data_IF_784189775680
#
_entry.id   IF_784189775680
#
_cell.length_a   1.000
_cell.length_b   1.000
_cell.length_c   1.000
_cell.angle_alpha   90.00
_cell.angle_beta   90.00
_cell.angle_gamma   90.00
#
_symmetry.space_group_name_H-M   'P 1'
#
loop_
_entity.id
_entity.type
_entity.pdbx_description
1 polymer ?
#
# COMPACT_ATOMS: atom_id res chain seq x y z
N UNK A 1 -1.24 -16.84 -41.38
CA UNK A 1 -1.19 -17.43 -40.64
C UNK A 1 -2.47 -17.87 -39.70
N UNK A 2 -3.75 -17.77 -39.74
CA UNK A 2 -4.71 -17.33 -38.67
C UNK A 2 -4.91 -18.54 -37.53
N UNK A 3 -4.10 -17.76 -36.42
CA UNK A 3 -4.41 -18.74 -34.99
C UNK A 3 -6.14 -18.81 -35.45
N UNK A 4 -6.55 -20.43 -35.35
CA UNK A 4 -8.06 -20.46 -34.96
C UNK A 4 -8.09 -19.80 -32.83
N UNK A 5 -9.63 -18.66 -33.39
CA UNK A 5 -9.69 -18.67 -32.31
C UNK A 5 -10.33 -19.96 -31.01
N UNK A 6 -10.14 -19.96 -29.74
CA UNK A 6 -10.69 -20.52 -29.06
C UNK A 6 -12.03 -20.43 -28.51
N UNK A 7 -12.79 -21.28 -28.34
CA UNK A 7 -14.21 -21.15 -27.96
C UNK A 7 -14.78 -19.61 -27.43
N UNK A 8 -14.04 -18.86 -26.76
CA UNK A 8 -13.89 -17.70 -26.12
C UNK A 8 -13.50 -16.42 -26.28
N UNK A 9 -13.10 -16.50 -27.96
CA UNK A 9 -12.22 -15.50 -28.79
C UNK A 9 -11.38 -15.22 -28.43
N UNK A 10 -10.00 -15.69 -27.18
CA UNK A 10 -9.18 -15.30 -26.95
C UNK A 10 -8.06 -16.55 -27.53
N UNK A 11 -7.14 -16.00 -27.53
CA UNK A 11 -5.91 -17.38 -28.55
C UNK A 11 -5.40 -18.43 -27.02
N UNK A 12 -5.04 -19.42 -27.07
CA UNK A 12 -4.76 -20.28 -26.07
C UNK A 12 -3.88 -19.49 -24.86
N UNK A 13 -3.01 -18.74 -26.14
CA UNK A 13 -1.71 -17.78 -25.12
C UNK A 13 -2.00 -16.82 -24.76
N UNK A 14 -2.96 -15.94 -25.17
CA UNK A 14 -3.52 -14.92 -24.28
C UNK A 14 -4.51 -14.77 -23.21
N UNK A 15 -4.90 -16.42 -22.75
CA UNK A 15 -5.58 -16.97 -21.73
C UNK A 15 -4.72 -17.49 -20.79
N UNK A 16 -3.83 -17.72 -21.25
CA UNK A 16 -2.76 -18.59 -20.63
C UNK A 16 -1.60 -17.08 -19.59
N UNK A 17 -1.35 -16.29 -20.32
CA UNK A 17 -0.28 -15.01 -20.26
C UNK A 17 -1.58 -13.92 -18.92
N UNK A 18 -3.54 -14.51 -19.59
CA UNK A 18 -4.24 -13.54 -18.14
C UNK A 18 -3.96 -14.15 -17.32
N UNK A 19 -4.07 -15.63 -17.11
CA UNK A 19 -4.14 -16.75 -15.67
C UNK A 19 -2.60 -16.49 -15.07
N UNK A 20 -1.44 -16.23 -15.84
CA UNK A 20 0.20 -16.03 -14.86
C UNK A 20 -0.24 -15.16 -14.71
N UNK A 21 -0.87 -14.06 -15.30
CA UNK A 21 -0.59 -12.04 -14.39
C UNK A 21 -1.80 -12.44 -13.30
N UNK A 22 -2.88 -12.73 -13.67
CA UNK A 22 -3.79 -12.65 -12.36
C UNK A 22 -3.65 -13.57 -11.35
N UNK A 23 -3.34 -14.74 -11.63
CA UNK A 23 -2.87 -15.17 -10.32
C UNK A 23 -1.07 -15.34 -9.55
N UNK A 24 -0.17 -14.39 -10.14
CA UNK A 24 0.73 -13.78 -9.85
C UNK A 24 0.47 -12.39 -9.00
N UNK A 25 -0.53 -11.86 -9.56
CA UNK A 25 -0.83 -10.55 -8.77
C UNK A 25 -1.27 -10.81 -7.63
N UNK A 26 -2.17 -12.27 -7.58
CA UNK A 26 -3.02 -12.29 -6.86
C UNK A 26 -1.98 -13.04 -4.93
N UNK A 27 -1.21 -13.66 -5.87
CA UNK A 27 0.22 -13.97 -4.74
C UNK A 27 0.73 -12.80 -4.02
N UNK A 28 0.94 -12.03 -5.07
CA UNK A 28 1.80 -10.69 -4.79
C UNK A 28 1.10 -10.04 -3.73
N UNK A 29 -0.26 -9.62 -4.22
CA UNK A 29 -1.64 -9.11 -3.08
C UNK A 29 -1.28 -9.92 -1.59
N UNK A 30 -1.02 -11.32 -1.15
CA UNK A 30 -1.27 -11.44 -0.38
C UNK A 30 0.13 -10.90 0.46
N UNK A 31 0.98 -10.96 -0.27
CA UNK A 31 2.09 -10.71 0.17
C UNK A 31 2.54 -9.39 0.88
N UNK A 32 1.70 -8.30 -0.05
CA UNK A 32 1.90 -6.82 0.31
C UNK A 32 1.26 -7.23 1.39
N UNK A 33 0.27 -7.97 1.84
CA UNK A 33 -0.76 -7.41 2.70
C UNK A 33 -0.14 -8.12 4.12
N UNK A 34 0.72 -9.24 3.91
CA UNK A 34 1.48 -9.94 4.73
C UNK A 34 3.07 -8.79 6.14
N UNK A 35 3.79 -7.87 4.82
CA UNK A 35 5.00 -7.58 4.84
C UNK A 35 5.34 -6.40 5.81
N UNK A 36 3.94 -5.76 5.33
CA UNK A 36 3.84 -4.48 6.71
C UNK A 36 3.68 -5.23 8.34
N UNK A 37 2.76 -6.15 8.36
CA UNK A 37 3.04 -6.64 9.74
C UNK A 37 3.63 -7.59 10.61
N UNK A 38 5.16 -7.82 9.39
CA UNK A 38 6.61 -8.68 10.01
C UNK A 38 7.06 -7.14 10.58
N UNK A 39 7.56 -7.73 11.55
CA UNK A 39 9.02 -6.72 12.12
C UNK A 39 9.77 -6.43 11.51
N UNK A 40 10.05 -4.70 11.50
CA UNK A 40 11.20 -4.54 10.85
C UNK A 40 12.96 -5.08 10.52
N UNK A 41 13.29 -5.63 11.71
CA UNK A 41 14.42 -5.95 11.88
C UNK A 41 14.18 -7.92 11.61
N UNK A 42 13.11 -8.35 11.90
CA UNK A 42 13.32 -9.82 11.56
C UNK A 42 13.42 -10.40 9.77
N UNK A 43 14.17 -11.17 10.26
CA UNK A 43 14.73 -12.41 8.77
C UNK A 43 13.83 -13.08 7.63
N UNK A 44 12.51 -12.94 8.70
CA UNK A 44 11.34 -13.55 8.17
C UNK A 44 10.86 -12.10 7.10
N UNK A 45 10.98 -10.91 7.16
CA UNK A 45 10.33 -9.95 6.79
C UNK A 45 11.35 -9.74 5.64
N UNK A 46 12.57 -9.68 5.67
CA UNK A 46 13.72 -10.20 4.70
C UNK A 46 13.47 -11.23 3.38
N UNK A 47 12.97 -12.18 3.86
CA UNK A 47 12.72 -13.15 3.02
C UNK A 47 11.23 -12.88 2.51
N UNK A 48 10.42 -12.64 2.93
CA UNK A 48 8.85 -12.18 2.78
C UNK A 48 9.44 -11.14 1.60
N UNK A 49 10.16 -9.91 1.87
CA UNK A 49 10.70 -8.95 1.03
C UNK A 49 11.38 -9.70 -0.39
N UNK A 50 12.27 -10.26 -0.46
CA UNK A 50 13.19 -11.49 -1.61
C UNK A 50 12.06 -11.77 -2.43
N UNK A 51 10.87 -12.11 -1.67
CA UNK A 51 9.89 -13.37 -2.39
C UNK A 51 8.79 -11.83 -2.87
N UNK A 52 8.98 -10.73 -2.47
CA UNK A 52 8.43 -9.49 -2.99
C UNK A 52 8.92 -9.46 -4.37
N UNK A 53 10.27 -9.38 -4.80
CA UNK A 53 11.26 -8.64 -5.74
C UNK A 53 10.74 -10.09 -6.42
N UNK A 54 10.94 -11.45 -6.28
CA UNK A 54 10.67 -12.48 -7.22
C UNK A 54 9.22 -12.73 -8.20
N UNK A 55 8.46 -12.37 -6.93
CA UNK A 55 6.92 -12.22 -7.44
C UNK A 55 6.29 -11.30 -8.36
N UNK A 56 7.39 -9.81 -8.01
CA UNK A 56 7.22 -8.67 -8.69
C UNK A 56 7.85 -8.72 -10.02
N UNK A 57 9.18 -9.75 -10.37
CA UNK A 57 9.59 -9.60 -11.79
C UNK A 57 8.84 -10.37 -12.71
N UNK A 58 8.08 -12.01 -12.15
CA UNK A 58 7.81 -12.22 -12.86
C UNK A 58 5.98 -11.86 -13.12
N UNK A 59 5.58 -11.08 -12.82
CA UNK A 59 4.25 -10.25 -12.25
C UNK A 59 4.46 -9.18 -13.97
N UNK A 60 5.70 -8.45 -13.34
CA UNK A 60 6.33 -7.44 -14.51
C UNK A 60 6.54 -8.42 -16.02
N UNK A 61 6.98 -9.77 -15.80
CA UNK A 61 7.11 -10.33 -17.11
C UNK A 61 6.07 -10.87 -17.55
N UNK A 62 5.02 -11.78 -16.93
CA UNK A 62 3.35 -11.72 -17.69
C UNK A 62 3.05 -11.03 -17.61
N UNK A 63 3.12 -9.71 -17.04
CA UNK A 63 2.08 -8.42 -17.52
C UNK A 63 2.45 -7.43 -18.98
N UNK A 64 3.83 -7.66 -18.86
CA UNK A 64 4.67 -7.24 -20.69
C UNK A 64 4.21 -8.29 -21.38
N UNK A 65 4.23 -9.69 -20.86
CA UNK A 65 3.70 -10.48 -22.13
C UNK A 65 2.40 -10.35 -22.50
N UNK A 66 1.48 -10.35 -21.47
CA UNK A 66 -0.28 -10.01 -21.64
C UNK A 66 -0.64 -8.67 -22.40
N UNK A 67 0.22 -7.53 -22.17
CA UNK A 67 0.01 -6.79 -22.77
C UNK A 67 0.59 -6.59 -24.12
N UNK A 68 1.77 -6.94 -24.44
CA UNK A 68 2.04 -7.47 -26.05
C UNK A 68 0.68 -8.01 -27.19
N UNK A 69 0.57 -9.66 -25.97
CA UNK A 69 -0.49 -10.14 -27.00
C UNK A 69 -1.81 -9.53 -26.67
N UNK A 70 -2.02 -8.45 -25.87
CA UNK A 70 -3.37 -7.26 -25.97
C UNK A 70 -3.24 -6.63 -27.28
N UNK A 71 -1.81 -6.19 -27.62
CA UNK A 71 -1.68 -5.27 -28.58
C UNK A 71 -1.77 -6.17 -30.14
N UNK A 72 -1.36 -7.21 -29.82
CA UNK A 72 -0.75 -8.18 -31.22
C UNK A 72 -1.89 -9.29 -31.51
N UNK A 73 -2.98 -9.73 -30.27
CA UNK A 73 -3.68 -10.97 -31.38
C UNK A 73 -5.20 -9.81 -30.98
N UNK A 74 -5.30 -8.29 -30.06
CA UNK A 74 -6.35 -7.19 -30.08
C UNK A 74 -7.48 -8.16 -29.17
N UNK A 75 -6.77 -8.11 -27.85
CA UNK A 75 -6.79 -8.85 -26.11
C UNK A 75 -8.72 -8.81 -26.19
N UNK A 76 -9.40 -9.52 -26.94
CA UNK A 76 -10.77 -9.07 -26.83
C UNK A 76 -11.54 -10.38 -26.35
N UNK A 77 -12.33 -10.13 -24.98
CA UNK A 77 -13.47 -11.15 -25.01
C UNK A 77 -14.32 -11.32 -26.50
N UNK A 78 -14.77 -12.41 -26.73
CA UNK A 78 -15.40 -13.00 -28.25
C UNK A 78 -16.80 -11.68 -28.56
N UNK A 79 -16.05 -11.53 -29.52
CA UNK A 79 -17.50 -10.83 -30.51
C UNK A 79 -18.81 -11.30 -29.91
N UNK A 80 -19.89 -10.89 -29.24
CA UNK A 80 -20.88 -11.77 -28.82
C UNK A 80 -21.03 -11.82 -27.09
N UNK A 81 -20.06 -12.03 -26.66
CA UNK A 81 -19.44 -11.93 -25.05
C UNK A 81 -20.74 -10.65 -24.45
N UNK A 82 -20.54 -9.36 -24.56
CA UNK A 82 -21.07 -8.53 -24.05
C UNK A 82 -21.09 -7.67 -25.72
N UNK A 83 -22.15 -6.96 -25.37
CA UNK A 83 -22.44 -5.16 -26.41
C UNK A 83 -21.29 -4.67 -26.77
N UNK A 84 -21.10 -3.81 -27.48
CA UNK A 84 -19.53 -3.32 -27.80
C UNK A 84 -19.48 -2.45 -26.86
N UNK A 85 -20.70 -1.17 -25.99
CA UNK A 85 -19.87 -0.16 -25.21
C UNK A 85 -19.84 -0.97 -23.74
N UNK A 86 -20.36 -1.97 -23.52
CA UNK A 86 -19.94 -2.88 -22.16
C UNK A 86 -18.49 -4.05 -21.94
N UNK A 87 -18.57 -3.83 -23.48
CA UNK A 87 -16.80 -4.51 -23.88
C UNK A 87 -16.39 -3.63 -23.48
N UNK A 88 -15.98 -2.97 -24.06
CA UNK A 88 -15.21 -1.81 -24.25
C UNK A 88 -15.21 -1.08 -22.72
N UNK A 89 -16.52 -0.98 -21.94
CA UNK A 89 -15.84 -0.65 -20.67
C UNK A 89 -15.04 -1.88 -19.49
N UNK A 90 -15.17 -2.91 -19.71
CA UNK A 90 -14.53 -3.78 -18.83
C UNK A 90 -13.09 -4.23 -19.32
N UNK A 91 -13.05 -4.12 -21.19
CA UNK A 91 -11.36 -4.16 -21.11
C UNK A 91 -10.54 -2.97 -20.70
N UNK A 92 -11.14 -1.73 -20.70
CA UNK A 92 -10.80 -0.54 -20.23
C UNK A 92 -10.34 -0.70 -18.64
N UNK A 93 -11.35 -1.30 -17.74
CA UNK A 93 -10.94 -1.67 -16.48
C UNK A 93 -9.36 -2.67 -16.21
N UNK A 94 -9.72 -3.57 -16.94
CA UNK A 94 -8.97 -4.48 -16.81
C UNK A 94 -7.18 -4.16 -17.48
N UNK A 95 -7.31 -3.71 -18.79
CA UNK A 95 -6.16 -2.49 -19.35
C UNK A 95 -5.89 -1.99 -18.60
N UNK A 96 -6.01 -1.18 -17.48
CA UNK A 96 -5.88 0.26 -16.62
C UNK A 96 -5.20 -0.84 -15.71
N UNK A 97 -5.58 -1.83 -14.85
CA UNK A 97 -4.94 -2.65 -14.01
C UNK A 97 -3.52 -2.85 -14.57
N UNK A 98 -3.62 -3.94 -15.68
CA UNK A 98 -2.22 -4.32 -16.41
C UNK A 98 -1.43 -3.04 -16.63
N UNK A 99 -2.20 -2.23 -17.19
CA UNK A 99 -1.02 -0.71 -17.48
C UNK A 99 -0.35 -0.30 -15.62
N UNK A 100 -1.08 -0.33 -14.83
CA UNK A 100 -0.49 0.35 -13.66
C UNK A 100 -0.21 -0.88 -12.87
N UNK A 101 0.24 -1.83 -13.15
CA UNK A 101 1.09 -2.79 -12.61
C UNK A 101 2.46 -2.95 -13.25
N UNK A 102 2.36 -2.96 -14.43
CA UNK A 102 3.52 -2.74 -15.95
C UNK A 102 4.37 -1.64 -15.31
N UNK A 103 3.93 -0.57 -14.97
CA UNK A 103 4.31 0.72 -15.04
C UNK A 103 4.68 0.80 -13.26
N UNK A 104 4.32 0.08 -12.67
CA UNK A 104 4.53 0.26 -10.69
C UNK A 104 5.60 -0.42 -10.81
N UNK A 105 6.13 -1.73 -11.80
CA UNK A 105 7.00 -2.72 -11.16
C UNK A 105 8.73 -1.79 -11.82
N UNK A 106 9.11 -0.90 -12.62
CA UNK A 106 10.21 -0.25 -12.34
C UNK A 106 10.02 1.02 -11.63
N UNK A 107 9.06 1.35 -10.61
CA UNK A 107 8.85 2.67 -9.70
C UNK A 107 9.50 1.52 -8.53
N UNK A 108 9.29 0.51 -8.64
CA UNK A 108 9.66 -0.90 -7.19
C UNK A 108 10.86 -0.58 -7.46
N UNK A 109 11.87 -0.89 -8.31
CA UNK A 109 13.35 -1.05 -8.71
C UNK A 109 14.11 0.52 -8.08
N UNK A 110 13.15 1.26 -8.74
CA UNK A 110 13.92 2.68 -8.34
C UNK A 110 13.62 3.22 -6.74
N UNK A 111 12.94 2.49 -5.94
CA UNK A 111 12.81 2.33 -4.58
C UNK A 111 13.63 1.61 -3.66
N UNK A 112 13.67 0.37 -3.99
CA UNK A 112 14.76 -0.55 -3.74
C UNK A 112 15.97 0.49 -3.53
N UNK A 113 16.35 0.53 -4.66
CA UNK A 113 18.05 1.30 -5.34
C UNK A 113 18.38 2.29 -4.73
N UNK A 114 17.12 3.15 -4.83
CA UNK A 114 17.49 4.53 -3.51
C UNK A 114 17.20 4.79 -2.49
N UNK A 115 16.93 3.44 -1.85
CA UNK A 115 17.46 3.01 -0.23
C UNK A 115 18.96 2.47 -0.23
N UNK A 116 19.44 2.05 -1.19
CA UNK A 116 20.77 1.70 -1.32
C UNK A 116 20.83 0.10 -1.45
N UNK A 117 19.42 -0.45 -1.27
CA UNK A 117 19.31 -1.96 -1.40
C UNK A 117 19.93 -2.65 -2.80
N UNK A 118 20.60 -3.55 -2.60
CA UNK A 118 20.65 -5.04 -3.38
C UNK A 118 19.22 -5.83 -3.97
N UNK A 119 18.34 -5.83 -5.33
CA UNK A 119 17.46 -6.50 -4.76
C UNK A 119 17.41 -8.11 -5.36
N UNK A 120 17.11 -8.84 -4.36
CA UNK A 120 17.81 -10.32 -4.16
C UNK A 120 16.37 -11.03 -4.28
N UNK A 121 15.70 -11.06 -5.74
CA UNK A 121 14.87 -12.00 -5.86
C UNK A 121 14.77 -13.65 -5.22
N UNK A 122 13.87 -14.41 -4.31
CA UNK A 122 14.10 -15.08 -3.80
C UNK A 122 15.51 -15.93 -3.49
N UNK A 123 16.58 -14.98 -3.50
CA UNK A 123 17.80 -15.42 -3.39
C UNK A 123 18.49 -16.26 -4.67
N UNK A 124 17.64 -16.12 -5.40
CA UNK A 124 18.44 -16.76 -6.88
C UNK A 124 19.22 -15.89 -7.82
N UNK A 125 19.60 -14.72 -7.81
CA UNK A 125 20.73 -14.19 -7.97
C UNK A 125 20.20 -12.54 -7.18
N UNK A 126 21.22 -11.70 -7.27
CA UNK A 126 21.63 -10.22 -6.99
C UNK A 126 21.33 -9.13 -7.94
N UNK A 127 20.82 -8.43 -7.75
CA UNK A 127 20.32 -7.18 -8.46
C UNK A 127 21.17 -6.28 -7.86
N UNK A 128 22.84 -5.67 -8.19
CA UNK A 128 23.10 -4.10 -7.55
C UNK A 128 22.20 -3.23 -7.27
N UNK A 129 22.51 -2.27 -6.12
CA UNK A 129 22.05 -0.89 -6.81
C UNK A 129 22.87 -0.11 -7.14
N UNK A 130 22.43 0.42 -8.42
CA UNK A 130 23.42 0.82 -9.69
C UNK A 130 23.48 2.38 -9.01
N UNK A 131 22.69 3.19 -8.60
CA UNK A 131 22.17 4.21 -7.85
C UNK A 131 22.44 4.43 -6.26
N UNK A 132 23.12 5.24 -6.00
CA UNK A 132 23.32 5.69 -4.43
C UNK A 132 21.62 5.93 -3.69
N UNK A 133 21.80 6.30 -2.75
CA UNK A 133 21.00 6.45 -1.91
C UNK A 133 20.20 7.78 -1.84
N UNK A 134 19.21 8.22 -2.85
CA UNK A 134 18.50 9.51 -2.05
C UNK A 134 17.11 9.45 -2.52
N UNK A 135 16.90 10.08 -1.11
CA UNK A 135 16.03 10.54 -0.22
C UNK A 135 14.16 10.92 -1.09
N UNK A 136 14.21 12.46 -2.33
CA UNK A 136 13.58 12.53 -2.59
C UNK A 136 13.09 11.73 -3.83
N UNK A 137 14.20 10.98 -4.13
CA UNK A 137 13.52 9.87 -5.62
C UNK A 137 13.01 8.75 -4.52
N UNK A 138 13.36 8.13 -3.69
CA UNK A 138 12.79 7.19 -2.66
C UNK A 138 11.46 7.25 -2.39
N UNK A 139 10.89 8.82 -1.99
CA UNK A 139 9.69 9.22 -2.05
C UNK A 139 8.91 9.32 -2.85
N UNK A 140 9.19 9.92 -4.11
CA UNK A 140 8.36 9.66 -4.95
C UNK A 140 7.91 8.69 -5.69
N UNK A 141 9.02 8.18 -5.52
CA UNK A 141 8.94 6.15 -6.41
C UNK A 141 8.08 5.15 -5.67
N UNK A 142 8.06 5.35 -4.14
CA UNK A 142 7.61 4.80 -3.51
C UNK A 142 6.03 5.24 -2.85
N UNK A 143 5.92 6.81 -3.20
CA UNK A 143 4.70 7.04 -3.34
C UNK A 143 4.01 6.34 -4.05
N UNK A 144 4.66 6.70 -5.70
CA UNK A 144 3.63 6.31 -7.08
C UNK A 144 3.91 4.79 -6.66
N UNK A 145 4.46 4.01 -6.48
CA UNK A 145 4.23 2.63 -6.34
C UNK A 145 3.00 2.07 -5.24
N UNK A 146 3.08 2.42 -4.18
CA UNK A 146 1.48 2.40 -3.24
C UNK A 146 0.73 3.10 -4.00
N UNK A 147 0.45 4.03 -4.43
CA UNK A 147 -0.70 4.53 -5.19
C UNK A 147 -1.13 4.17 -6.69
N UNK A 148 -0.02 3.41 -6.96
CA UNK A 148 -0.47 2.58 -8.44
C UNK A 148 -1.23 1.54 -8.24
N UNK A 149 -0.63 0.84 -6.48
CA UNK A 149 -1.15 -0.30 -6.39
C UNK A 149 -2.83 -0.06 -5.43
N UNK A 150 -3.07 1.26 -4.79
CA UNK A 150 -4.23 1.30 -4.31
C UNK A 150 -5.19 1.85 -5.60
N UNK A 151 -4.82 2.29 -6.40
CA UNK A 151 -5.34 2.65 -7.96
C UNK A 151 -6.20 1.45 -8.53
N UNK A 152 -5.39 0.20 -8.41
CA UNK A 152 -5.87 -1.59 -9.14
C UNK A 152 -6.66 -1.81 -8.33
N UNK A 153 -6.59 -1.55 -6.80
CA UNK A 153 -7.87 -2.18 -5.92
C UNK A 153 -9.03 -1.14 -6.17
N UNK A 154 -8.97 0.01 -6.14
CA UNK A 154 -10.28 0.81 -6.56
C UNK A 154 -11.21 0.14 -8.08
N UNK A 155 -10.33 0.26 -8.91
CA UNK A 155 -10.42 -0.40 -10.32
C UNK A 155 -11.27 -1.73 -10.21
N UNK A 156 -10.83 -2.75 -9.59
CA UNK A 156 -11.57 -3.83 -9.19
C UNK A 156 -12.39 -3.83 -8.13
N UNK A 157 -13.15 -2.67 -7.16
CA UNK A 157 -14.47 -2.41 -6.83
C UNK A 157 -15.14 -2.52 -7.79
N UNK A 158 -14.85 -1.39 -8.49
CA UNK A 158 -15.77 -0.63 -9.76
C UNK A 158 -15.79 -1.85 -10.28
N UNK A 159 -14.65 -3.01 -11.22
CA UNK A 159 -14.97 -4.00 -11.92
C UNK A 159 -15.86 -5.15 -11.28
N UNK A 160 -16.08 -4.99 -9.76
CA UNK A 160 -17.34 -6.51 -9.11
C UNK A 160 -18.66 -5.54 -9.59
N UNK A 161 -18.50 -4.42 -8.94
CA UNK A 161 -19.76 -3.79 -9.82
C UNK A 161 -20.70 -3.50 -10.55
N UNK A 162 -19.55 -3.37 -11.53
CA UNK A 162 -19.97 -3.83 -12.77
C UNK A 162 -20.09 -5.08 -13.60
N UNK A 163 -19.73 -6.00 -12.81
CA UNK A 163 -20.07 -7.38 -13.37
C UNK A 163 -21.26 -7.60 -12.62
N UNK A 164 -21.69 -7.29 -11.95
CA UNK A 164 -23.28 -7.51 -11.13
C UNK A 164 -24.60 -6.71 -12.10
N UNK A 165 -23.62 -5.68 -12.92
CA UNK A 165 -24.53 -4.89 -13.51
C UNK A 165 -24.91 -5.56 -15.21
N UNK A 166 -23.78 -6.17 -15.47
CA UNK A 166 -23.35 -6.78 -16.94
C UNK A 166 -24.57 -8.49 -16.89
N UNK A 167 -23.94 -8.96 -15.22
CA UNK A 167 -24.51 -9.91 -15.00
C UNK A 167 -26.32 -9.88 -15.14
N UNK A 168 -26.75 -9.08 -14.49
CA UNK A 168 -28.23 -7.94 -14.55
C UNK A 168 -28.78 -8.47 -15.86
N UNK A 169 -27.85 -7.59 -16.68
CA UNK A 169 -28.41 -7.34 -17.61
C UNK A 169 -28.03 -7.92 -19.26
N UNK A 170 -27.23 -8.82 -19.59
CA UNK A 170 -27.03 -9.19 -20.17
C UNK A 170 -26.64 -10.99 -19.86
N UNK A 171 -26.44 -11.38 -18.84
CA UNK A 171 -25.98 -12.38 -17.85
C UNK A 171 -25.03 -13.10 -18.08
N UNK A 172 -23.94 -12.21 -18.14
CA UNK A 172 -22.60 -12.26 -18.02
C UNK A 172 -21.97 -11.83 -16.85
N UNK A 173 -21.18 -12.07 -15.84
CA UNK A 173 -21.02 -12.23 -15.06
C UNK A 173 -19.83 -11.48 -14.58
N UNK A 174 -18.85 -11.89 -13.34
CA UNK A 174 -17.71 -11.86 -13.12
C UNK A 174 -16.41 -12.81 -13.84
N UNK A 175 -16.67 -13.68 -14.20
CA UNK A 175 -16.00 -14.93 -15.20
C UNK A 175 -16.25 -14.50 -16.52
N UNK A 176 -17.55 -14.24 -17.44
CA UNK A 176 -17.64 -13.95 -18.48
C UNK A 176 -17.62 -12.77 -19.36
N UNK A 177 -17.57 -11.57 -17.76
CA UNK A 177 -18.18 -9.79 -18.39
C UNK A 177 -15.76 -9.73 -18.53
N UNK A 178 -15.04 -10.48 -18.25
CA UNK A 178 -13.55 -9.98 -18.55
C UNK A 178 -12.80 -10.62 -19.15
N UNK A 179 -11.51 -10.48 -19.44
CA UNK A 179 -10.84 -11.65 -19.86
C UNK A 179 -10.61 -12.76 -19.15
N UNK A 180 -9.68 -13.47 -19.45
CA UNK A 180 -9.01 -14.85 -18.22
C UNK A 180 -8.63 -14.59 -17.34
N UNK A 181 -8.65 -14.54 -16.18
CA UNK A 181 -8.25 -14.13 -14.67
C UNK A 181 -8.78 -13.27 -14.37
N UNK A 182 -9.18 -12.10 -14.67
CA UNK A 182 -9.39 -11.10 -14.44
C UNK A 182 -10.56 -11.04 -13.17
N UNK A 183 -11.84 -11.63 -13.66
CA UNK A 183 -12.48 -12.08 -12.79
C UNK A 183 -12.20 -12.30 -11.55
N UNK A 184 -11.36 -13.26 -11.33
CA UNK A 184 -10.58 -14.16 -9.75
C UNK A 184 -10.46 -13.06 -9.14
N UNK A 185 -9.39 -12.35 -10.04
CA UNK A 185 -8.17 -11.40 -8.86
C UNK A 185 -9.55 -10.32 -8.84
N UNK A 186 -10.15 -9.72 -9.16
CA UNK A 186 -10.89 -8.75 -8.90
C UNK A 186 -11.53 -8.73 -7.68
N UNK A 187 -12.21 -10.19 -7.44
CA UNK A 187 -12.96 -10.54 -5.86
C UNK A 187 -11.94 -10.62 -5.16
N UNK A 188 -10.97 -11.70 -5.39
CA UNK A 188 -9.75 -12.09 -4.15
C UNK A 188 -8.91 -9.83 -3.90
N UNK A 189 -8.68 -9.43 -4.75
CA UNK A 189 -8.01 -8.18 -4.31
C UNK A 189 -9.22 -7.67 -3.85
N UNK A 190 -10.26 -7.16 -3.86
CA UNK A 190 -10.78 -6.57 -3.12
C UNK A 190 -11.08 -7.38 -1.93
N UNK A 191 -11.47 -8.11 -1.32
CA UNK A 191 -10.98 -8.95 -0.11
C UNK A 191 -10.17 -8.71 0.58
N UNK A 192 -9.21 -8.67 0.15
CA UNK A 192 -8.14 -8.68 0.64
C UNK A 192 -7.15 -7.49 0.99
N UNK A 193 -7.93 -6.35 -0.11
CA UNK A 193 -8.21 -5.02 0.61
C UNK A 193 -8.97 -4.70 1.95
N UNK A 194 -10.10 -5.33 1.92
CA UNK A 194 -11.05 -4.79 3.36
C UNK A 194 -10.29 -5.65 4.25
N UNK A 195 -9.90 -6.94 4.21
CA UNK A 195 -9.15 -6.96 5.03
C UNK A 195 -7.60 -6.64 5.75
N UNK A 196 -6.85 -6.30 4.68
CA UNK A 196 -5.91 -4.88 5.16
C UNK A 196 -6.48 -3.80 5.61
N UNK A 197 -7.44 -3.23 5.28
CA UNK A 197 -7.86 -1.43 5.64
C UNK A 197 -8.22 -2.29 7.36
N UNK A 198 -9.05 -3.20 6.97
CA UNK A 198 -9.66 -3.31 8.47
C UNK A 198 -8.74 -4.13 9.90
N UNK A 199 -7.85 -4.57 9.11
CA UNK A 199 -6.69 -5.14 10.03
C UNK A 199 -5.28 -4.29 10.61
N UNK A 200 -4.99 -3.03 10.34
CA UNK A 200 -4.39 -2.37 10.82
C UNK A 200 -3.64 -2.15 12.45
N UNK A 201 -4.55 -2.48 13.24
CA UNK A 201 -4.62 -2.57 14.68
C UNK A 201 -4.62 -3.98 15.34
N UNK A 202 -5.80 -4.58 15.02
CA UNK A 202 -5.70 -5.98 15.50
C UNK A 202 -6.32 -6.90 14.11
N UNK A 203 -5.94 -7.96 14.37
CA UNK A 203 -5.98 -9.11 12.97
C UNK A 203 -7.73 -9.32 12.31
N UNK A 204 -8.44 -9.94 13.94
CA UNK A 204 -9.68 -10.24 13.30
C UNK A 204 -11.01 -9.31 12.82
N UNK A 205 -10.63 -8.09 12.63
CA UNK A 205 -11.67 -7.20 12.52
C UNK A 205 -11.34 -7.54 10.86
N UNK A 206 -10.42 -7.23 10.48
CA UNK A 206 -9.83 -7.60 9.41
C UNK A 206 -10.49 -9.31 8.26
N UNK A 207 -10.21 -10.54 8.82
CA UNK A 207 -10.83 -11.75 8.66
C UNK A 207 -12.36 -11.52 8.50
N UNK A 208 -12.83 -10.70 9.60
CA UNK A 208 -14.73 -10.58 9.92
C UNK A 208 -14.71 -9.67 8.49
N UNK A 209 -14.01 -8.57 8.19
CA UNK A 209 -14.81 -8.00 6.88
C UNK A 209 -14.21 -8.35 5.69
N UNK A 210 -13.73 -9.40 5.36
CA UNK A 210 -13.07 -9.79 4.30
C UNK A 210 -14.05 -11.23 4.29
N UNK A 211 -14.40 -11.62 5.36
CA UNK A 211 -15.88 -12.90 5.04
C UNK A 211 -16.95 -12.29 4.57
N UNK A 212 -17.24 -11.12 5.24
CA UNK A 212 -18.87 -10.09 5.07
C UNK A 212 -18.86 -10.04 3.86
N UNK A 213 -17.65 -9.47 3.22
CA UNK A 213 -17.85 -8.59 1.49
C UNK A 213 -18.07 -10.35 0.38
N UNK A 214 -17.23 -11.15 1.06
CA UNK A 214 -17.52 -12.41 0.22
C UNK A 214 -18.62 -12.42 0.01
N UNK A 215 -18.84 -12.91 1.48
CA UNK A 215 -20.92 -13.69 1.54
C UNK A 215 -22.05 -12.35 1.22
N UNK A 216 -21.69 -11.26 1.49
CA UNK A 216 -22.70 -10.30 1.18
C UNK A 216 -22.30 -10.40 -1.02
N UNK A 217 -21.06 -10.62 -1.36
CA UNK A 217 -21.08 -10.42 -3.03
C UNK A 217 -21.96 -11.95 -3.14
N UNK A 218 -21.58 -13.27 -2.35
CA UNK A 218 -22.39 -14.43 -3.01
C UNK A 218 -24.04 -14.55 -3.18
N UNK A 219 -24.53 -13.26 -2.02
CA UNK A 219 -25.71 -13.52 -1.88
C UNK A 219 -26.28 -12.17 -2.84
N UNK A 220 -25.47 -11.16 -3.35
CA UNK A 220 -25.91 -10.24 -4.17
C UNK A 220 -25.82 -11.09 -5.69
N UNK A 221 -25.04 -11.77 -5.66
CA UNK A 221 -24.83 -12.73 -7.28
C UNK A 221 -25.92 -13.56 -7.26
N UNK A 222 -26.60 -14.40 -5.94
CA UNK A 222 -27.43 -15.71 -6.09
C UNK A 222 -28.73 -14.51 -6.44
N UNK A 223 -29.23 -13.59 -5.45
CA UNK A 223 -30.32 -12.59 -5.80
C UNK A 223 -30.71 -12.11 -7.29
N UNK A 224 -29.27 -11.65 -7.96
CA UNK A 224 -29.23 -11.49 -9.10
C UNK A 224 -29.58 -12.53 -9.95
N UNK A 225 -29.14 -13.63 -9.69
CA UNK A 225 -29.36 -15.07 -10.19
C UNK A 225 -30.94 -15.28 -10.65
N UNK A 226 -31.72 -15.34 -9.37
CA UNK A 226 -32.89 -15.33 -9.22
C UNK A 226 -33.79 -14.31 -9.53
N UNK A 227 -33.88 -12.85 -9.93
CA UNK A 227 -34.54 -11.69 -10.13
C UNK A 227 -34.03 -12.25 -11.99
N UNK A 228 -33.33 -12.50 -12.61
CA UNK A 228 -32.90 -12.09 -13.69
C UNK A 228 -33.62 -13.42 -14.43
N UNK A 229 -33.85 -14.43 -13.63
CA UNK A 229 -34.86 -15.76 -13.99
C UNK A 229 -36.22 -15.66 -14.53
N UNK A 230 -36.69 -14.28 -14.39
CA UNK A 230 -37.72 -13.87 -15.55
C UNK A 230 -38.28 -12.48 -16.05
N UNK A 231 -37.21 -11.76 -16.21
CA UNK A 231 -37.56 -10.66 -16.07
C UNK A 231 -36.34 -9.73 -17.44
N UNK A 232 -35.47 -10.27 -17.88
CA UNK A 232 -34.04 -9.58 -18.70
C UNK A 232 -33.71 -9.99 -19.86
N UNK A 233 -34.51 -10.16 -20.90
CA UNK A 233 -34.52 -10.88 -22.18
C UNK A 233 -33.45 -10.02 -23.50
N UNK A 234 -33.36 -8.71 -23.47
CA UNK A 234 -33.07 -8.09 -24.14
C UNK A 234 -31.12 -8.26 -24.47
N UNK A 235 -30.95 -8.83 -25.53
CA UNK A 235 -29.10 -8.70 -25.97
C UNK A 235 -28.41 -7.67 -27.03
N UNK A 236 -29.67 -6.91 -27.13
CA UNK A 236 -29.36 -5.23 -27.44
C UNK A 236 -28.51 -4.32 -26.88
N UNK A 237 -27.23 -4.11 -27.03
CA UNK A 237 -26.96 -3.24 -25.87
C UNK A 237 -26.56 -2.35 -26.84
N UNK A 238 -26.23 -0.79 -26.53
CA UNK A 238 -25.64 0.17 -27.22
C UNK A 238 -24.12 -0.48 -27.57
N UNK A 239 -24.48 0.29 -29.41
CA UNK A 239 -22.98 -0.08 -30.07
C UNK A 239 -21.80 0.68 -29.41
N UNK A 240 -22.03 1.74 -28.73
CA UNK A 240 -20.65 2.56 -28.42
C UNK A 240 -20.02 3.32 -28.93
N UNK A 241 -19.98 4.79 -29.19
CA UNK A 241 -19.51 5.56 -29.67
C UNK A 241 -18.45 5.88 -29.54
N UNK A 242 -17.90 7.32 -30.08
CA UNK A 242 -16.80 7.83 -29.92
C UNK A 242 -17.10 8.58 -28.67
N UNK A 243 -18.03 9.52 -28.01
CA UNK A 243 -18.53 10.10 -27.10
C UNK A 243 -18.59 9.20 -25.17
N UNK A 244 -19.17 7.60 -25.89
CA UNK A 244 -19.09 6.80 -25.09
C UNK A 244 -17.81 6.34 -24.47
N UNK A 245 -16.95 6.48 -25.59
CA UNK A 245 -15.44 5.49 -24.86
C UNK A 245 -15.00 6.80 -24.23
N UNK A 246 -14.66 8.23 -25.21
CA UNK A 246 -14.07 9.18 -23.95
C UNK A 246 -14.53 9.01 -23.10
N UNK A 247 -16.01 9.21 -22.43
CA UNK A 247 -16.45 9.10 -21.43
C UNK A 247 -16.40 7.78 -20.20
N UNK A 248 -16.23 6.89 -21.03
CA UNK A 248 -15.74 5.71 -20.23
C UNK A 248 -14.39 5.78 -19.65
N UNK A 249 -12.97 6.01 -20.59
CA UNK A 249 -12.01 6.14 -20.47
C UNK A 249 -11.73 7.25 -19.07
N UNK A 250 -12.57 8.61 -19.44
CA UNK A 250 -12.64 9.44 -18.36
C UNK A 250 -12.74 9.24 -16.89
N UNK A 251 -13.76 8.38 -16.81
CA UNK A 251 -14.35 7.56 -15.82
C UNK A 251 -13.35 6.54 -15.36
N UNK A 252 -12.44 5.65 -15.95
CA UNK A 252 -11.33 5.32 -15.48
C UNK A 252 -10.20 6.04 -15.25
N UNK A 253 -10.02 7.38 -15.59
CA UNK A 253 -8.75 7.99 -15.23
C UNK A 253 -8.99 8.60 -14.01
N UNK A 254 -10.40 8.96 -13.91
CA UNK A 254 -10.60 10.09 -12.51
C UNK A 254 -11.07 8.83 -11.42
N UNK A 255 -11.26 7.51 -11.59
CA UNK A 255 -10.77 6.07 -10.50
C UNK A 255 -9.35 6.43 -10.06
N UNK A 256 -8.43 5.86 -11.32
CA UNK A 256 -7.03 6.15 -11.40
C UNK A 256 -6.66 7.18 -10.32
N UNK A 257 -6.40 8.45 -11.10
CA UNK A 257 -6.53 9.30 -10.19
C UNK A 257 -7.38 9.42 -8.50
N UNK A 258 -8.20 9.49 -8.66
CA UNK A 258 -8.35 9.26 -7.23
C UNK A 258 -8.27 8.01 -6.40
N UNK A 259 -7.47 6.89 -6.90
CA UNK A 259 -6.92 5.72 -6.44
C UNK A 259 -5.19 6.42 -5.90
N UNK A 260 -4.61 7.28 -6.92
CA UNK A 260 -3.51 7.99 -7.14
C UNK A 260 -3.30 8.99 -5.53
N UNK A 261 -4.77 9.42 -4.86
CA UNK A 261 -4.13 10.46 -4.32
C UNK A 261 -4.54 10.07 -2.82
N UNK A 262 -4.70 8.53 -2.54
CA UNK A 262 -5.49 7.66 -1.51
C UNK A 262 -4.32 7.34 -0.53
N UNK A 263 -2.89 7.52 -0.88
CA UNK A 263 -1.13 7.50 -0.05
C UNK A 263 -2.00 9.22 0.68
N UNK A 264 -1.66 9.68 0.28
CA UNK A 264 -2.39 11.38 0.99
C UNK A 264 -3.50 11.43 1.79
N UNK A 265 -4.68 10.61 1.23
CA UNK A 265 -5.66 10.94 2.18
C UNK A 265 -5.87 9.68 3.60
N UNK A 266 -5.39 8.70 3.21
CA UNK A 266 -4.95 7.76 4.64
C UNK A 266 -3.74 8.18 5.07
N UNK A 267 -3.21 8.73 4.87
CA UNK A 267 -1.53 8.86 5.58
C UNK A 267 -0.57 10.20 5.60
N UNK A 268 -1.40 10.98 4.58
CA UNK A 268 -0.97 12.60 4.68
C UNK A 268 0.47 12.55 4.25
N UNK A 269 0.81 11.55 3.57
CA UNK A 269 2.18 11.18 2.54
C UNK A 269 2.15 12.18 1.40
N UNK A 270 3.14 13.00 0.81
CA UNK A 270 3.46 13.38 -0.53
C UNK A 270 4.51 12.72 -0.84
N UNK A 271 4.71 12.77 -2.58
CA UNK A 271 5.52 12.32 -3.36
C UNK A 271 6.50 13.70 -3.16
N UNK A 272 6.36 14.54 -2.90
CA UNK A 272 7.51 15.65 -2.64
C UNK A 272 7.69 16.14 -1.29
N UNK A 273 9.28 16.09 -0.85
CA UNK A 273 9.20 17.03 0.25
C UNK A 273 8.43 18.32 0.21
N UNK A 274 7.79 18.70 0.98
CA UNK A 274 7.60 20.24 1.53
C UNK A 274 7.23 20.55 2.79
N UNK A 275 7.39 21.45 3.85
CA UNK A 275 7.44 22.17 4.84
C UNK A 275 8.39 22.73 5.38
N UNK A 276 8.57 23.06 6.71
CA UNK A 276 9.45 23.68 7.26
C UNK A 276 10.61 22.87 7.60
N UNK A 277 11.59 23.11 7.28
CA UNK A 277 12.84 22.44 7.99
C UNK A 277 13.64 23.02 8.45
N UNK A 278 14.17 22.33 9.58
CA UNK A 278 15.74 23.02 10.42
C UNK A 278 16.60 22.61 9.55
N UNK A 279 17.41 23.52 9.12
CA UNK A 279 18.70 23.10 8.41
C UNK A 279 19.67 22.78 9.37
N UNK A 280 20.77 21.40 8.88
CA UNK A 280 21.98 21.16 9.58
C UNK A 280 22.76 20.98 8.30
N UNK A 281 23.94 20.00 8.49
CA UNK A 281 24.48 19.05 8.01
C UNK A 281 23.96 17.65 7.31
N UNK A 282 23.61 17.46 6.16
CA UNK A 282 22.97 16.61 5.59
C UNK A 282 22.75 14.91 6.04
N UNK A 283 24.69 14.74 7.14
CA UNK A 283 24.09 13.32 7.98
C UNK A 283 23.45 13.85 9.19
N UNK A 284 23.44 14.60 9.43
CA UNK A 284 22.35 15.12 10.94
C UNK A 284 21.06 14.58 10.80
N UNK A 285 20.56 13.92 11.58
CA UNK A 285 18.92 13.59 11.28
C UNK A 285 18.26 12.79 12.72
N UNK A 286 18.60 13.46 13.04
CA UNK A 286 18.35 13.57 14.58
C UNK A 286 18.96 14.53 15.85
N UNK A 287 18.41 14.61 17.14
CA UNK A 287 18.54 15.21 18.31
C UNK A 287 19.96 15.02 19.15
N UNK A 288 21.11 15.47 18.33
CA UNK A 288 22.04 15.13 19.17
C UNK A 288 22.62 15.75 20.18
N UNK A 289 21.83 17.02 20.86
CA UNK A 289 21.46 17.44 22.63
C UNK A 289 20.73 17.13 22.91
N UNK A 290 20.45 16.84 24.45
CA UNK A 290 19.24 16.42 24.98
C UNK A 290 18.80 17.86 25.88
N UNK A 291 17.51 18.80 25.39
CA UNK A 291 17.37 19.58 26.29
C UNK A 291 16.90 19.51 27.58
N UNK A 292 16.60 18.34 28.41
CA UNK A 292 16.33 18.33 29.41
C UNK A 292 16.28 17.13 30.35
N UNK A 293 16.31 16.93 31.76
CA UNK A 293 17.42 15.73 31.75
C UNK A 293 15.46 14.64 31.89
N UNK A 294 15.66 13.39 31.60
CA UNK A 294 14.52 12.68 31.42
C UNK A 294 14.54 11.38 32.50
N UNK A 295 13.24 11.13 33.50
CA UNK A 295 13.73 10.15 34.69
C UNK A 295 13.29 8.86 33.25
N UNK A 296 14.43 7.60 33.50
CA UNK A 296 14.20 6.69 32.90
C UNK A 296 13.64 5.49 33.86
N UNK A 297 12.66 5.09 33.62
CA UNK A 297 12.04 3.54 34.78
C UNK A 297 12.00 3.00 33.02
N UNK A 298 12.40 1.55 33.45
CA UNK A 298 12.53 0.57 32.31
C UNK A 298 11.40 0.12 32.80
N UNK A 299 10.85 -0.27 31.18
CA UNK A 299 9.62 -0.69 30.72
C UNK A 299 9.69 -2.39 31.26
N UNK A 300 8.47 -2.86 32.00
CA UNK A 300 7.88 -3.91 32.25
C UNK A 300 7.89 -5.14 30.96
N UNK A 301 8.03 -6.20 31.47
CA UNK A 301 7.38 -7.69 30.48
C UNK A 301 6.00 -7.02 29.71
N UNK A 302 5.18 -6.82 30.73
CA UNK A 302 3.25 -6.61 30.28
C UNK A 302 3.64 -5.40 29.40
N UNK A 303 4.30 -4.45 29.79
CA UNK A 303 4.25 -3.31 28.47
C UNK A 303 4.54 -3.43 27.67
N UNK A 304 6.23 -3.90 27.10
CA UNK A 304 6.28 -4.65 26.17
C UNK A 304 5.58 -5.73 25.44
N UNK A 305 5.07 -6.71 25.85
CA UNK A 305 3.64 -7.59 25.30
C UNK A 305 2.98 -6.10 24.64
N UNK A 306 2.04 -5.36 25.57
CA UNK A 306 0.70 -4.42 25.63
C UNK A 306 1.05 -4.29 24.63
N UNK A 307 2.18 -3.57 24.66
CA UNK A 307 2.28 -2.40 23.52
C UNK A 307 2.78 -2.69 21.89
N UNK A 308 3.39 -3.92 21.90
CA UNK A 308 4.12 -4.54 20.74
C UNK A 308 3.43 -4.48 19.19
N UNK A 309 2.64 -4.70 19.19
CA UNK A 309 1.53 -4.59 17.81
C UNK A 309 1.52 -3.13 17.36
N UNK A 310 1.12 -2.25 18.56
CA UNK A 310 0.38 -0.55 18.25
C UNK A 310 2.28 0.02 17.70
N UNK A 311 3.64 -0.14 18.75
CA UNK A 311 4.89 0.42 18.34
C UNK A 311 5.43 -0.20 17.09
N UNK A 312 5.25 -1.28 16.82
CA UNK A 312 5.32 -1.87 15.38
C UNK A 312 5.32 -0.93 14.50
N UNK A 313 4.02 0.16 14.68
CA UNK A 313 3.57 0.55 13.76
C UNK A 313 4.22 2.33 13.51
N UNK A 314 4.88 2.44 14.79
CA UNK A 314 5.66 3.73 15.35
C UNK A 314 7.08 3.27 14.01
N UNK A 315 7.45 2.17 14.74
CA UNK A 315 8.74 1.36 13.57
C UNK A 315 8.56 1.47 11.87
N UNK A 316 7.37 1.41 11.86
CA UNK A 316 7.08 1.72 9.90
C UNK A 316 7.50 3.41 9.74
N UNK A 317 7.54 4.13 10.33
CA UNK A 317 7.12 5.79 10.08
C UNK A 317 8.87 5.71 10.11
N UNK A 318 8.95 5.47 11.07
CA UNK A 318 10.49 6.45 12.14
C UNK A 318 11.64 5.17 12.46
N UNK A 319 12.61 5.75 12.22
CA UNK A 319 13.83 5.45 12.92
C UNK A 319 14.09 5.99 14.26
N UNK A 320 14.67 5.07 14.39
CA UNK A 320 14.66 5.13 16.25
C UNK A 320 16.38 5.51 17.01
N UNK A 321 17.48 4.95 16.20
CA UNK A 321 18.94 5.15 16.73
C UNK A 321 19.30 6.14 15.98
N UNK A 322 20.29 6.35 16.53
CA UNK A 322 21.15 7.77 15.97
C UNK A 322 21.89 8.03 14.86
N UNK A 323 21.69 8.60 14.13
CA UNK A 323 22.12 8.80 12.46
C UNK A 323 21.29 8.08 11.94
N UNK A 324 20.58 7.40 12.19
CA UNK A 324 19.63 6.67 10.85
C UNK A 324 18.82 7.68 10.16
N UNK A 325 18.62 6.79 9.07
CA UNK A 325 18.11 8.29 8.05
C UNK A 325 16.34 8.69 8.38
N UNK A 326 15.73 9.93 8.40
CA UNK A 326 14.14 9.55 8.20
C UNK A 326 13.53 8.27 7.28
N UNK A 327 12.12 8.40 7.36
CA UNK A 327 11.49 7.78 6.85
C UNK A 327 10.66 8.31 6.56
N UNK A 328 9.04 7.87 6.97
CA UNK A 328 8.18 8.66 6.66
C UNK A 328 7.82 10.20 7.43
N UNK A 329 8.24 9.71 8.26
CA UNK A 329 8.42 10.36 10.11
C UNK A 329 10.06 10.68 10.42
N UNK A 330 10.16 11.72 10.36
CA UNK A 330 11.74 11.99 11.37
C UNK A 330 12.23 10.80 12.61
N UNK A 331 13.48 11.16 12.40
CA UNK A 331 14.24 10.12 13.41
C UNK A 331 13.49 10.64 14.88
N UNK A 332 13.31 9.68 15.72
CA UNK A 332 12.91 9.42 17.11
C UNK A 332 14.23 9.50 18.26
N UNK A 333 15.78 9.39 17.59
CA UNK A 333 16.62 9.41 18.61
C UNK A 333 16.44 10.48 19.85
N UNK A 334 16.50 10.06 20.54
CA UNK A 334 16.64 11.17 21.74
C UNK A 334 15.48 12.43 21.58
N UNK A 335 14.38 12.10 21.30
CA UNK A 335 12.84 12.89 21.15
C UNK A 335 12.53 13.42 22.78
N UNK A 336 12.14 12.68 23.14
CA UNK A 336 12.21 13.12 24.88
C UNK A 336 12.96 14.36 24.79
N UNK A 337 12.13 15.73 26.05
CA UNK A 337 12.82 16.70 26.26
C UNK A 337 13.24 17.88 25.12
N UNK A 338 12.52 17.06 23.74
CA UNK A 338 13.09 17.86 22.69
C UNK A 338 11.43 19.16 22.34
N UNK A 339 11.59 19.87 21.82
CA UNK A 339 10.96 20.90 21.28
C UNK A 339 10.25 20.12 20.06
N UNK A 340 8.73 19.94 19.88
CA UNK A 340 7.90 19.78 18.45
C UNK A 340 8.83 20.42 17.12
N UNK A 341 8.45 19.34 15.81
CA UNK A 341 8.98 19.93 14.65
C UNK A 341 10.20 20.26 14.42
N UNK A 342 11.32 19.99 15.15
CA UNK A 342 12.95 20.69 15.26
C UNK A 342 14.15 19.58 14.81
N UNK A 343 13.60 18.35 14.61
CA UNK A 343 14.61 17.17 13.81
C UNK A 343 15.27 17.96 12.83
N UNK A 344 16.34 18.37 12.95
CA UNK A 344 17.07 18.33 11.45
C UNK A 344 16.68 17.56 10.08
N UNK A 345 16.77 18.82 8.90
CA UNK A 345 16.74 18.21 7.97
C UNK A 345 15.20 16.86 7.60
N UNK A 346 14.48 17.18 8.28
CA UNK A 346 13.28 16.57 7.88
C UNK A 346 12.00 17.79 7.83
N UNK A 347 11.29 17.93 6.48
CA UNK A 347 10.08 18.80 6.34
C UNK A 347 8.93 18.45 7.42
N UNK A 348 8.82 19.32 8.30
CA UNK A 348 7.65 19.52 8.83
C UNK A 348 6.74 20.05 8.42
N UNK A 349 5.26 19.68 8.76
CA UNK A 349 4.30 20.75 8.55
C UNK A 349 4.22 22.02 9.42
N UNK A 350 3.69 23.05 8.45
CA UNK A 350 4.16 24.55 9.02
C UNK A 350 3.37 24.63 10.65
N UNK A 351 2.32 23.42 11.04
CA UNK A 351 1.64 23.35 11.95
C UNK A 351 2.34 22.64 13.21
N UNK A 352 2.89 21.63 13.01
CA UNK A 352 3.87 21.02 13.97
C UNK A 352 4.67 21.93 14.33
N UNK A 353 5.54 23.06 13.06
CA UNK A 353 6.78 23.59 13.38
C UNK A 353 6.34 24.77 14.53
N UNK A 354 5.53 25.28 13.67
CA UNK A 354 4.62 26.60 14.63
C UNK A 354 4.32 25.70 15.89
N UNK A 355 3.47 25.03 16.32
CA UNK A 355 3.32 24.19 17.94
C UNK A 355 4.54 24.13 18.63
N UNK A 356 5.53 23.71 17.95
CA UNK A 356 7.09 24.08 18.61
C UNK A 356 7.35 25.00 19.25
N UNK A 357 7.33 26.05 17.58
CA UNK A 357 7.93 27.46 18.53
C UNK A 357 7.05 27.76 19.59
N UNK A 358 5.72 27.74 19.26
CA UNK A 358 4.72 28.31 20.66
C UNK A 358 4.82 27.34 22.02
N UNK A 359 6.14 26.39 22.06
CA UNK A 359 6.38 25.60 23.33
C UNK A 359 6.24 24.52 23.64
N UNK A 360 5.78 23.79 22.49
CA UNK A 360 5.23 22.23 22.84
C UNK A 360 6.63 21.27 22.91
N UNK A 361 6.82 20.68 23.81
CA UNK A 361 7.66 19.51 23.99
C UNK A 361 7.31 18.65 24.40
N UNK A 362 7.82 17.58 23.56
CA UNK A 362 7.86 15.96 24.40
C UNK A 362 8.71 15.81 25.23
N UNK A 363 7.36 15.08 26.11
CA UNK A 363 7.23 14.72 27.34
C UNK A 363 6.45 13.16 27.42
N UNK A 364 6.01 12.68 28.08
CA UNK A 364 4.79 12.14 28.08
C UNK A 364 4.09 11.84 28.19
N UNK A 365 3.69 13.36 28.63
CA UNK A 365 2.11 13.64 28.66
C UNK A 365 1.61 13.98 27.62
N UNK A 366 2.60 14.90 26.51
CA UNK A 366 2.50 15.53 25.46
C UNK A 366 2.73 14.46 24.36
N UNK A 367 3.30 13.28 24.50
CA UNK A 367 2.82 12.03 23.50
C UNK A 367 2.29 11.56 23.68
N UNK A 368 1.78 11.20 25.37
CA UNK A 368 0.25 10.78 25.21
C UNK A 368 -0.85 11.73 24.53
N UNK A 369 -1.21 12.67 24.67
CA UNK A 369 -2.07 13.21 24.21
C UNK A 369 -1.74 13.14 22.50
N UNK A 370 -0.54 13.27 22.07
CA UNK A 370 -0.34 13.04 20.34
C UNK A 370 -0.65 12.37 19.77
N UNK A 371 -0.76 10.52 20.73
CA UNK A 371 -0.89 9.72 19.97
C UNK A 371 -2.02 8.74 20.09
N UNK A 372 -3.01 9.69 20.86
CA UNK A 372 -4.49 9.39 21.13
C UNK A 372 -5.24 10.46 20.04
N UNK A 373 -4.39 11.61 19.27
CA UNK A 373 -5.01 12.03 18.61
C UNK A 373 -4.28 13.53 17.78
N UNK A 374 -3.19 12.95 17.03
CA UNK A 374 -2.19 14.11 16.19
C UNK A 374 -3.10 15.28 15.64
N UNK A 375 -4.21 14.69 15.04
CA UNK A 375 -4.84 16.32 14.49
C UNK A 375 -5.41 17.00 15.27
N UNK A 376 -6.03 16.48 16.56
CA UNK A 376 -6.81 17.02 17.29
C UNK A 376 -6.04 18.17 18.45
N UNK A 377 -4.40 17.36 18.41
CA UNK A 377 -3.68 18.42 19.52
C UNK A 377 -2.97 19.33 18.62
N UNK A 378 -2.66 19.29 17.27
CA UNK A 378 -1.94 19.94 16.40
C UNK A 378 -2.68 19.82 15.07
N UNK A 379 -3.82 20.42 15.04
CA UNK A 379 -4.37 20.76 14.07
C UNK A 379 -4.05 21.05 12.52
N UNK A 380 -3.88 20.49 11.52
CA UNK A 380 -3.11 20.33 10.05
C UNK A 380 -1.94 19.81 10.30
N UNK A 381 -1.32 19.34 11.05
CA UNK A 381 -0.26 18.27 10.83
C UNK A 381 -0.02 17.26 10.25
N UNK A 382 1.32 17.22 9.63
CA UNK A 382 1.18 16.18 8.32
C UNK A 382 1.56 14.40 9.19
N UNK A 383 1.84 14.59 10.53
CA UNK A 383 2.68 13.21 11.01
C UNK A 383 1.32 12.81 12.22
N UNK A 384 0.91 11.59 11.25
CA UNK A 384 -0.33 10.83 11.67
C UNK A 384 0.10 9.38 12.83
N UNK A 385 -0.75 8.79 13.02
CA UNK A 385 -0.72 7.67 14.21
C UNK A 385 -1.10 6.95 12.70
N UNK A 386 -0.05 5.85 11.74
CA UNK A 386 -1.08 4.92 10.63
C UNK A 386 -1.72 4.07 11.24
N UNK A 387 -1.59 3.60 12.64
CA UNK A 387 -2.75 2.54 13.29
C UNK A 387 -4.06 2.76 13.44
N UNK A 388 -3.83 4.08 13.74
CA UNK A 388 -5.45 4.83 14.35
C UNK A 388 -4.81 5.57 15.35
N UNK A 389 -5.68 6.35 15.88
CA UNK A 389 -5.73 6.81 17.43
C UNK A 389 -5.66 5.41 18.88
N UNK A 390 -4.61 6.49 19.77
CA UNK A 390 -4.15 5.19 20.81
C UNK A 390 -5.01 5.97 21.87
N UNK A 391 -6.11 5.09 22.56
CA UNK A 391 -7.05 5.78 23.50
C UNK A 391 -6.58 4.80 24.84
N UNK A 392 -6.29 3.87 24.71
CA UNK A 392 -6.39 3.05 26.11
C UNK A 392 -4.96 3.59 26.36
N UNK A 393 -5.12 3.65 27.93
CA UNK A 393 -4.22 3.88 28.79
C UNK A 393 -3.11 3.54 28.97
N UNK A 394 -3.38 1.59 29.10
CA UNK A 394 -2.28 1.11 29.52
C UNK A 394 -1.56 0.62 28.18
N UNK A 395 -2.32 0.53 26.93
CA UNK A 395 -1.35 0.65 25.68
C UNK A 395 -0.41 1.80 25.17
N UNK A 396 -1.60 3.41 25.90
CA UNK A 396 -0.20 4.33 25.39
C UNK A 396 1.04 4.50 26.32
N UNK A 397 0.75 4.01 27.75
CA UNK A 397 1.86 3.58 28.13
C UNK A 397 2.73 2.51 28.14
N UNK A 398 2.93 1.42 27.90
CA UNK A 398 3.37 0.52 26.78
C UNK A 398 4.34 1.09 25.50
N UNK A 399 3.62 2.26 24.87
CA UNK A 399 4.39 3.06 23.54
C UNK A 399 5.75 3.72 23.64
N UNK A 400 4.45 4.49 25.19
CA UNK A 400 5.62 5.48 25.60
C UNK A 400 7.02 4.81 26.50
N UNK A 401 6.73 3.95 27.07
CA UNK A 401 7.83 3.02 27.15
C UNK A 401 8.71 2.28 26.28
N UNK A 402 8.16 1.58 25.77
CA UNK A 402 8.36 1.11 24.28
C UNK A 402 9.58 2.44 23.35
N UNK A 403 9.27 3.82 23.18
CA UNK A 403 9.44 4.61 22.55
C UNK A 403 10.98 5.13 23.02
N UNK A 404 10.92 5.37 25.15
CA UNK A 404 11.64 5.34 25.60
C UNK A 404 12.81 4.82 25.97
N UNK A 405 12.57 3.40 25.88
CA UNK A 405 13.23 2.20 25.68
C UNK A 405 14.47 2.43 24.73
N UNK A 406 13.90 2.69 22.90
CA UNK A 406 14.62 2.66 21.94
C UNK A 406 15.09 4.06 21.87
N UNK A 407 14.28 5.02 22.08
CA UNK A 407 15.15 6.40 21.42
C UNK A 407 16.14 7.13 22.52
N UNK A 408 16.04 6.80 23.91
CA UNK A 408 16.32 7.28 24.92
C UNK A 408 18.20 6.18 25.01
N UNK A 409 19.62 7.35 24.40
CA UNK A 409 20.74 6.58 24.79
C UNK A 409 20.87 7.35 25.99
N UNK A 410 21.18 6.14 27.29
CA UNK A 410 22.34 6.35 28.41
C UNK A 410 23.63 6.60 27.86
N UNK A 411 24.74 6.89 28.19
CA UNK A 411 25.79 6.34 28.09
C UNK A 411 26.64 5.19 28.12
N UNK A 412 26.13 4.22 28.19
CA UNK A 412 26.42 3.28 28.59
C UNK A 412 25.74 2.02 27.90
N UNK A 413 24.60 2.50 27.00
CA UNK A 413 23.60 1.84 26.19
C UNK A 413 24.67 1.16 24.51
N UNK A 414 25.69 1.48 24.45
CA UNK A 414 26.60 1.18 22.72
C UNK A 414 27.78 0.88 22.92
N UNK A 415 28.27 -0.04 23.82
CA UNK A 415 29.50 -0.79 23.66
C UNK A 415 28.73 -2.10 23.51
N UNK A 416 28.10 -2.76 23.53
CA UNK A 416 27.66 -4.24 23.85
C UNK A 416 26.91 -4.85 22.66
N UNK A 417 26.69 -4.51 21.66
CA UNK A 417 25.90 -4.97 20.53
C UNK A 417 27.13 -4.23 19.09
N UNK A 418 28.30 -3.76 19.41
CA UNK A 418 29.23 -3.58 18.68
C UNK A 418 30.31 -5.29 18.24
N UNK A 419 30.00 -6.20 19.51
CA UNK A 419 30.81 -6.92 19.97
C UNK A 419 30.45 -8.13 19.93
N UNK A 420 29.68 -8.74 19.13
CA UNK A 420 29.13 -9.83 19.19
C UNK A 420 29.89 -10.89 17.93
N UNK A 421 31.00 -11.69 17.91
CA UNK A 421 31.71 -12.33 17.31
C UNK A 421 30.79 -13.50 18.43
N UNK A 422 30.02 -14.70 17.94
CA UNK A 422 30.42 -15.95 18.56
C UNK A 422 28.58 -16.51 17.34
#
# INVERSE_FOLDING_TARGET
MKTRAGHDGESARARLAGWLFCLTLIAHSFLIVVLPRLDKESAIRDLARSWHYAIGIALLVFGAWRLWLWWRERGALAEGTLPPAARFWHHALALAILLLVVLGGPLGFLYGWTEGRAIDPAGLFTIPAPIGKDHGVWKFSGYFHSAMANATVLLALVAVVSAGYTYARYGKGLIAAFPAGFGLLFLVRSALFLYAINSFSRREPGYVAAALFLALCAAFWLILRAVRKGRFASAEGKRGGAIWNAGALAGVVAVVGFGLTMPYLLFRVTPFSSGVVVAADPSITWHRERLARIEWTPPTDFQLTTGRETYKWCKFCHTMEPGEAHLVGPNLANIFGQRAGTVPNFPYSPALAEAGRNGLVWNEDTIREYISGPDAMVPGTSMMISSGPVVDPALQDAVIASLKRDTMFHGERRLTRAGRTE
#
